data_IF_730337651208
#
_entry.id   IF_730337651208
#
_cell.length_a   1.000
_cell.length_b   1.000
_cell.length_c   1.000
_cell.angle_alpha   90.00
_cell.angle_beta   90.00
_cell.angle_gamma   90.00
#
_symmetry.space_group_name_H-M   'P 1'
#
loop_
_entity.id
_entity.type
_entity.pdbx_description
1 polymer ?
#
# COMPACT_ATOMS: atom_id res chain seq x y z
N UNK A 1 8.38 -24.55 -14.22
CA UNK A 1 6.67 -24.00 -14.70
C UNK A 1 7.34 -22.29 -14.37
N UNK A 2 6.83 -21.70 -15.53
CA UNK A 2 6.23 -20.00 -15.35
C UNK A 2 5.47 -19.74 -13.93
N UNK A 3 6.17 -18.83 -13.21
CA UNK A 3 4.98 -18.48 -12.94
C UNK A 3 4.33 -17.29 -12.99
N UNK A 4 2.64 -17.23 -13.31
CA UNK A 4 1.88 -16.68 -14.01
C UNK A 4 2.14 -15.34 -13.32
N UNK A 5 2.28 -13.94 -14.89
CA UNK A 5 2.42 -12.67 -14.58
C UNK A 5 0.99 -12.14 -13.98
N UNK A 6 0.83 -11.65 -12.87
CA UNK A 6 -0.39 -10.93 -12.76
C UNK A 6 -0.42 -9.19 -13.28
N UNK A 7 -1.26 -8.63 -14.18
CA UNK A 7 -1.36 -7.50 -14.04
C UNK A 7 -1.10 -6.72 -12.71
N UNK A 8 0.23 -5.43 -12.63
CA UNK A 8 0.01 -4.72 -11.69
C UNK A 8 -1.80 -3.94 -11.03
N UNK A 9 -1.29 -3.86 -9.55
CA UNK A 9 -2.55 -3.12 -9.18
C UNK A 9 -2.56 -1.65 -9.18
N UNK A 10 -3.64 -1.07 -9.71
CA UNK A 10 -3.65 0.70 -9.67
C UNK A 10 -3.52 0.98 -8.07
N UNK A 11 -2.68 1.85 -7.15
CA UNK A 11 -2.74 2.48 -5.94
C UNK A 11 -3.64 3.47 -5.98
N UNK A 12 -5.14 2.92 -5.94
CA UNK A 12 -6.13 4.00 -5.85
C UNK A 12 -7.22 3.46 -4.84
N UNK A 13 -7.85 4.09 -4.05
CA UNK A 13 -8.15 3.63 -2.85
C UNK A 13 -9.85 2.94 -3.17
N UNK A 14 -10.46 3.38 -4.44
CA UNK A 14 -11.78 2.82 -5.02
C UNK A 14 -11.58 1.57 -5.50
N UNK A 15 -10.20 1.54 -6.29
CA UNK A 15 -9.82 0.23 -6.89
C UNK A 15 -8.86 -0.88 -5.80
N UNK A 16 -8.71 -0.43 -4.48
CA UNK A 16 -8.27 -1.53 -3.80
C UNK A 16 -9.50 -1.53 -2.44
N UNK A 17 -10.37 -1.02 -2.35
CA UNK A 17 -11.46 -0.91 -1.82
C UNK A 17 -12.33 -2.12 -2.33
N UNK A 18 -12.62 -1.80 -3.83
CA UNK A 18 -13.34 -2.83 -4.20
C UNK A 18 -12.65 -4.30 -4.50
N UNK A 19 -11.62 -4.17 -4.10
CA UNK A 19 -10.73 -6.00 -4.45
C UNK A 19 -11.05 -6.10 -2.96
N UNK A 20 -10.68 -5.67 -1.73
CA UNK A 20 -11.02 -6.27 -0.71
C UNK A 20 -12.89 -6.52 -0.38
N UNK A 21 -13.37 -5.93 -1.19
CA UNK A 21 -14.66 -6.50 -0.64
C UNK A 21 -15.39 -7.45 -1.75
N UNK A 22 -14.53 -7.39 -2.50
CA UNK A 22 -14.60 -8.94 -3.92
C UNK A 22 -13.93 -10.34 -2.91
N UNK A 23 -12.97 -10.00 -1.80
CA UNK A 23 -11.98 -10.99 -1.37
C UNK A 23 -13.08 -11.43 -0.40
N UNK A 24 -14.19 -10.60 -0.10
CA UNK A 24 -14.95 -11.16 1.29
C UNK A 24 -15.12 -10.27 2.05
N UNK A 25 -14.32 -8.83 2.63
CA UNK A 25 -13.95 -8.11 3.56
C UNK A 25 -15.31 -7.62 3.43
N UNK A 26 -15.62 -7.51 5.67
CA UNK A 26 -16.90 -6.77 5.64
C UNK A 26 -16.81 -5.12 5.29
N UNK A 27 -17.26 -4.45 4.81
CA UNK A 27 -17.36 -2.96 4.34
C UNK A 27 -16.86 -2.22 6.39
N UNK A 28 -16.77 -2.46 7.04
CA UNK A 28 -16.15 -1.61 8.28
C UNK A 28 -14.97 -1.08 7.94
N UNK A 29 -14.18 -1.42 6.84
CA UNK A 29 -13.05 -0.83 6.52
C UNK A 29 -12.97 -1.02 4.88
N UNK A 30 -12.01 0.25 5.02
CA UNK A 30 -11.92 0.63 3.41
C UNK A 30 -9.93 1.56 3.57
N UNK A 31 -10.06 1.67 1.92
CA UNK A 31 -8.28 2.29 1.93
C UNK A 31 -9.35 4.15 1.83
N UNK A 32 -8.77 4.92 2.26
CA UNK A 32 -8.45 6.53 1.98
C UNK A 32 -7.26 6.66 1.50
N UNK A 33 -6.89 8.11 0.89
CA UNK A 33 -5.74 8.73 0.31
C UNK A 33 -4.76 9.19 1.37
N UNK A 34 -3.78 9.55 1.46
CA UNK A 34 -3.03 10.17 2.58
C UNK A 34 -2.08 11.16 1.75
N UNK A 35 -2.30 12.38 1.96
CA UNK A 35 -2.52 13.80 0.59
C UNK A 35 -0.80 14.02 1.22
N UNK A 36 -0.43 13.78 2.68
CA UNK A 36 0.78 14.50 2.88
C UNK A 36 1.18 13.46 4.27
N UNK A 37 2.68 13.93 4.92
CA UNK A 37 2.74 13.07 5.91
C UNK A 37 3.01 14.24 7.06
N UNK A 38 2.44 15.34 6.76
CA UNK A 38 2.53 16.59 8.09
C UNK A 38 1.83 16.17 8.91
N UNK A 39 1.57 16.87 10.41
CA UNK A 39 0.41 16.88 10.89
C UNK A 39 -0.95 17.23 10.58
N UNK A 40 -0.91 18.02 9.69
CA UNK A 40 -2.48 18.92 9.61
C UNK A 40 -2.92 18.15 8.45
N UNK A 41 -2.49 17.51 7.00
CA UNK A 41 -2.69 16.34 6.75
C UNK A 41 -3.09 14.77 7.04
N UNK A 42 -2.39 14.65 7.83
CA UNK A 42 -2.27 13.25 8.34
C UNK A 42 -3.86 13.55 9.37
N UNK A 43 -4.66 14.63 9.64
CA UNK A 43 -5.09 14.16 10.45
C UNK A 43 -6.93 14.40 9.66
N UNK A 44 -6.92 14.39 8.26
CA UNK A 44 -7.78 14.00 7.49
C UNK A 44 -7.53 12.50 7.34
N UNK A 45 -7.09 12.01 7.56
CA UNK A 45 -7.18 9.99 7.92
C UNK A 45 -8.22 9.78 8.81
N UNK A 46 -9.36 8.81 8.13
CA UNK A 46 -9.79 8.43 9.44
C UNK A 46 -9.35 7.46 10.30
N UNK A 47 -9.64 7.41 11.72
CA UNK A 47 -9.29 7.03 12.69
C UNK A 47 -10.51 5.97 13.52
N UNK A 48 -10.10 4.78 13.34
CA UNK A 48 -8.38 3.73 13.62
C UNK A 48 -8.07 3.84 12.48
N UNK A 49 -6.52 3.44 12.25
CA UNK A 49 -5.61 2.83 11.33
C UNK A 49 -4.81 1.58 11.57
N UNK A 50 -5.19 0.61 10.35
CA UNK A 50 -4.63 -0.67 11.25
C UNK A 50 -3.44 -0.83 10.02
N UNK A 51 -3.65 -0.58 8.73
CA UNK A 51 -2.50 -0.71 7.95
C UNK A 51 -1.91 0.70 7.08
N UNK A 52 -1.16 0.46 6.13
CA UNK A 52 -0.48 1.80 5.49
C UNK A 52 -0.13 0.84 4.07
N UNK A 53 -0.44 1.05 3.08
CA UNK A 53 0.14 0.74 1.77
C UNK A 53 1.09 1.80 1.02
N UNK A 54 2.18 1.48 0.64
CA UNK A 54 3.18 2.48 0.26
C UNK A 54 3.57 1.71 -0.74
N UNK A 55 2.88 2.81 -1.97
CA UNK A 55 3.49 2.51 -3.55
C UNK A 55 4.94 3.14 -3.64
N UNK A 56 6.32 2.33 -4.21
CA UNK A 56 7.15 3.66 -4.14
C UNK A 56 8.46 2.67 -5.43
N UNK A 57 8.80 4.07 -6.24
CA UNK A 57 9.97 3.10 -6.87
C UNK A 57 10.35 1.94 -6.38
N UNK A 58 11.04 1.09 -6.53
CA UNK A 58 12.33 -0.10 -6.74
C UNK A 58 13.58 0.29 -7.77
N UNK A 59 13.82 1.16 -7.46
CA UNK A 59 15.75 1.58 -8.00
C UNK A 59 16.62 0.74 -7.52
N UNK A 60 17.74 0.68 -7.97
CA UNK A 60 19.05 -0.33 -7.54
C UNK A 60 19.55 0.41 -6.45
N UNK A 61 19.38 1.85 -6.03
CA UNK A 61 20.23 2.49 -4.90
C UNK A 61 19.16 1.61 -3.69
N UNK A 62 17.68 1.20 -3.71
CA UNK A 62 16.82 0.52 -3.16
C UNK A 62 17.27 -0.97 -2.76
N UNK A 63 17.59 -1.28 -3.82
CA UNK A 63 18.05 -2.48 -3.35
C UNK A 63 19.08 -3.35 -2.94
N UNK A 64 19.84 -2.34 -3.35
CA UNK A 64 21.66 -2.30 -2.38
C UNK A 64 21.70 -1.82 -1.29
N UNK A 65 20.61 -1.18 -1.07
CA UNK A 65 19.95 -0.56 0.67
C UNK A 65 19.61 -2.01 1.29
N UNK A 66 18.58 -2.32 0.40
CA UNK A 66 17.98 -3.74 1.07
C UNK A 66 18.83 -4.80 1.41
N UNK A 67 19.74 -5.49 0.34
CA UNK A 67 20.37 -6.16 0.61
C UNK A 67 21.51 -5.94 1.87
N UNK A 68 22.20 -4.97 1.68
CA UNK A 68 22.71 -4.31 3.45
C UNK A 68 22.14 -4.46 4.81
N UNK A 69 21.06 -4.24 4.31
CA UNK A 69 19.62 -4.33 5.74
C UNK A 69 20.01 -5.75 6.17
N UNK A 70 20.09 -6.89 5.32
CA UNK A 70 19.70 -7.71 5.47
C UNK A 70 20.87 -8.70 6.49
N UNK A 71 22.28 -8.28 6.29
CA UNK A 71 23.16 -9.10 6.45
C UNK A 71 23.38 -8.55 7.87
N UNK A 72 23.08 -7.53 8.57
CA UNK A 72 23.24 -7.31 9.92
C UNK A 72 22.27 -7.91 10.98
#
# INVERSE_FOLDING_TARGET
>A
MDSPRWLPLESNPEVMTTFLNRLGMKPTWQFGDVYGLDPELLCMVPRPVCAVLLLFPITEKYEAFKQRRKQG
#
